data_IF_264263526476
#
_entry.id   IF_264263526476
#
_cell.length_a   1.000
_cell.length_b   1.000
_cell.length_c   1.000
_cell.angle_alpha   90.00
_cell.angle_beta   90.00
_cell.angle_gamma   90.00
#
_symmetry.space_group_name_H-M   'P 1'
#
loop_
_entity.id
_entity.type
_entity.pdbx_description
1 polymer ?
#
# COMPACT_ATOMS: atom_id res chain seq x y z
N UNK A 1 -5.03 14.94 31.21
CA UNK A 1 -6.34 14.19 30.81
C UNK A 1 -5.33 13.24 29.69
N UNK A 2 -5.50 11.78 29.72
CA UNK A 2 -4.83 11.06 28.91
C UNK A 2 -5.74 10.62 27.42
N UNK A 3 -5.31 10.26 26.51
CA UNK A 3 -5.18 10.10 24.81
C UNK A 3 -6.82 8.94 24.70
N UNK A 4 -7.56 9.34 24.21
CA UNK A 4 -8.33 8.31 22.94
C UNK A 4 -9.69 9.17 22.26
N UNK A 5 -9.94 8.74 21.22
CA UNK A 5 -10.03 8.18 20.36
C UNK A 5 -10.80 8.49 18.94
N UNK A 6 -9.93 8.17 17.89
CA UNK A 6 -9.48 8.05 16.48
C UNK A 6 -10.60 7.45 15.93
N UNK A 7 -11.33 8.00 15.15
CA UNK A 7 -12.77 6.76 14.23
C UNK A 7 -12.22 6.94 13.46
N UNK A 8 -11.45 5.93 12.73
CA UNK A 8 -11.59 5.90 11.39
C UNK A 8 -12.19 4.41 10.99
N UNK A 9 -13.51 5.02 9.88
CA UNK A 9 -13.96 4.27 9.45
C UNK A 9 -13.32 3.32 8.21
N UNK A 10 -12.34 2.29 8.43
CA UNK A 10 -12.12 1.75 7.29
C UNK A 10 -13.40 1.00 6.16
N UNK A 11 -13.79 1.41 5.66
CA UNK A 11 -14.65 1.08 4.03
C UNK A 11 -13.74 0.08 3.41
N UNK A 12 -14.16 -1.33 4.15
CA UNK A 12 -13.05 -2.78 3.49
C UNK A 12 -14.20 -3.08 2.20
N UNK A 13 -13.16 -2.90 1.01
CA UNK A 13 -13.81 -3.94 -0.46
C UNK A 13 -12.80 -4.02 -1.16
N UNK A 14 -11.90 -5.39 -0.64
CA UNK A 14 -12.38 -6.61 -1.15
C UNK A 14 -11.88 -7.38 -2.70
N UNK A 15 -10.66 -7.96 -2.59
CA UNK A 15 -10.58 -9.12 -3.26
C UNK A 15 -9.83 -8.86 -4.80
N UNK A 16 -9.07 -9.17 -5.18
CA UNK A 16 -8.69 -8.87 -6.46
C UNK A 16 -7.01 -9.62 -6.81
N UNK A 17 -7.66 -11.40 -6.53
CA UNK A 17 -6.64 -12.30 -7.06
C UNK A 17 -6.34 -11.73 -8.93
N UNK A 18 -4.99 -11.56 -9.39
CA UNK A 18 -4.62 -11.34 -9.60
C UNK A 18 -3.01 -11.68 -10.03
N UNK A 19 -2.97 -12.58 -11.03
CA UNK A 19 -1.37 -12.79 -11.70
C UNK A 19 -0.43 -12.29 -11.58
N UNK A 20 0.86 -12.42 -11.33
CA UNK A 20 2.25 -12.38 -12.19
C UNK A 20 2.12 -11.49 -13.95
N UNK A 21 2.87 -10.72 -13.56
CA UNK A 21 2.87 -9.95 -14.91
C UNK A 21 4.40 -9.36 -14.59
N UNK A 22 5.54 -10.12 -14.81
CA UNK A 22 6.98 -9.43 -15.16
C UNK A 22 6.66 -8.41 -16.01
N UNK A 23 7.20 -6.87 -15.30
CA UNK A 23 7.22 -5.64 -15.77
C UNK A 23 8.93 -5.73 -16.48
N UNK A 24 8.73 -5.31 -17.89
CA UNK A 24 9.40 -4.75 -18.62
C UNK A 24 10.06 -3.36 -18.04
N UNK A 25 11.46 -3.46 -18.43
CA UNK A 25 12.11 -2.33 -17.53
C UNK A 25 11.29 -0.77 -17.19
N UNK A 26 10.32 -0.05 -17.08
CA UNK A 26 9.92 0.94 -17.34
C UNK A 26 8.45 1.17 -16.19
N UNK A 27 9.10 2.02 -15.25
CA UNK A 27 8.15 2.25 -14.06
C UNK A 27 7.44 1.41 -13.50
N UNK A 28 7.44 1.40 -11.97
CA UNK A 28 6.22 0.06 -11.33
C UNK A 28 4.62 0.65 -11.88
N UNK A 29 4.10 0.14 -12.27
CA UNK A 29 2.24 0.62 -12.24
C UNK A 29 1.90 0.30 -11.09
N UNK A 30 0.61 1.45 -11.47
CA UNK A 30 -0.14 1.86 -9.85
C UNK A 30 -0.80 0.95 -9.45
N UNK A 31 -1.17 -0.26 -10.14
CA UNK A 31 -1.55 -1.21 -9.44
C UNK A 31 -0.34 -2.44 -8.72
N UNK A 32 0.53 -2.50 -9.00
CA UNK A 32 2.02 -2.87 -8.24
C UNK A 32 2.01 -1.50 -6.70
N UNK A 33 2.09 -0.64 -7.10
CA UNK A 33 2.43 0.64 -6.00
C UNK A 33 1.15 0.12 -4.98
N UNK A 34 0.01 0.02 -5.46
CA UNK A 34 -1.41 -0.51 -4.71
C UNK A 34 -1.12 -1.48 -4.34
N UNK A 35 -0.89 -2.60 -4.46
CA UNK A 35 -0.67 -3.95 -3.86
C UNK A 35 0.72 -3.86 -2.96
N UNK A 36 1.90 -2.89 -2.84
CA UNK A 36 2.41 -2.72 -2.20
C UNK A 36 2.33 -1.83 -1.07
N UNK A 37 1.25 -0.72 -1.37
CA UNK A 37 1.18 -0.57 -0.26
C UNK A 37 0.00 -0.98 0.94
N UNK A 38 -0.71 -1.83 0.35
CA UNK A 38 -1.21 -2.27 0.79
C UNK A 38 -1.06 -3.41 1.68
N UNK A 39 0.46 -4.06 1.26
CA UNK A 39 1.77 -4.83 2.35
C UNK A 39 2.10 -3.99 3.12
N UNK A 40 2.52 -2.74 3.19
CA UNK A 40 2.90 -1.84 3.64
C UNK A 40 1.90 -1.45 4.91
N UNK A 41 0.84 -1.09 4.61
CA UNK A 41 -0.45 -0.94 5.81
C UNK A 41 -0.50 -1.88 6.59
N UNK A 42 -0.36 -3.24 6.24
CA UNK A 42 -0.27 -4.39 7.11
C UNK A 42 0.92 -4.84 7.99
N UNK A 43 1.63 -4.46 7.10
CA UNK A 43 3.24 -4.40 7.84
C UNK A 43 3.62 -3.75 9.00
N UNK A 44 3.03 -2.53 8.94
CA UNK A 44 2.95 -2.04 9.57
C UNK A 44 1.63 -1.72 11.05
N UNK A 45 0.90 -2.78 10.89
CA UNK A 45 -0.40 -2.71 11.95
C UNK A 45 -1.20 -1.82 11.78
N UNK A 46 -1.53 -1.70 10.35
CA UNK A 46 -2.42 -0.37 10.03
C UNK A 46 -2.29 0.99 10.32
N UNK A 47 -0.97 1.15 10.09
CA UNK A 47 -0.44 2.28 10.76
C UNK A 47 -0.34 3.22 9.48
N UNK A 48 -0.37 4.36 9.59
CA UNK A 48 -0.47 5.37 8.43
C UNK A 48 -1.55 5.91 7.63
N UNK A 49 -1.35 6.79 6.50
CA UNK A 49 -2.58 6.89 5.34
C UNK A 49 -2.12 6.37 4.48
N UNK A 50 -3.34 6.11 3.15
CA UNK A 50 -3.05 5.48 2.36
C UNK A 50 -2.27 6.22 1.18
N UNK A 51 -2.28 7.47 1.12
CA UNK A 51 -1.51 8.19 0.52
C UNK A 51 0.26 8.24 0.73
N UNK A 52 0.24 7.86 2.00
CA UNK A 52 1.88 7.61 2.76
C UNK A 52 2.16 6.46 2.42
N UNK A 53 1.58 5.12 2.45
CA UNK A 53 1.65 3.72 2.13
C UNK A 53 1.91 3.81 0.61
N UNK A 54 1.21 4.75 -0.47
CA UNK A 54 1.37 4.64 -1.83
C UNK A 54 2.65 5.23 -1.54
N UNK A 55 3.09 6.21 -1.18
CA UNK A 55 4.40 7.14 -1.64
C UNK A 55 5.40 6.22 -1.31
N UNK A 56 5.23 5.22 -0.20
CA UNK A 56 6.58 4.63 0.21
C UNK A 56 6.25 3.38 -0.73
N UNK A 57 4.99 2.84 -1.15
CA UNK A 57 5.12 2.05 -2.19
C UNK A 57 5.59 2.15 -3.28
N UNK A 58 5.73 3.01 -3.44
CA UNK A 58 6.56 3.75 -4.68
C UNK A 58 7.54 3.59 -4.99
N UNK A 59 8.26 4.27 -3.82
CA UNK A 59 9.53 4.33 -3.46
C UNK A 59 10.59 3.17 -3.55
N UNK A 60 9.77 2.06 -2.98
CA UNK A 60 10.08 0.51 -3.01
C UNK A 60 10.52 0.00 -4.06
N UNK A 61 9.53 -0.11 -5.12
CA UNK A 61 9.26 -0.60 -6.18
C UNK A 61 10.21 0.31 -7.34
N UNK A 62 10.49 1.35 -7.12
CA UNK A 62 10.80 2.40 -7.70
C UNK A 62 13.03 1.74 -7.26
N UNK A 63 13.11 1.69 -6.47
CA UNK A 63 14.38 1.21 -5.49
C UNK A 63 14.64 -0.14 -5.83
N UNK A 64 13.87 -0.86 -6.01
CA UNK A 64 14.21 -2.92 -6.18
C UNK A 64 14.74 -3.05 -7.61
N UNK A 65 14.98 -2.16 -8.26
CA UNK A 65 15.62 -2.36 -9.83
C UNK A 65 16.77 -2.61 -9.86
#
# INVERSE_FOLDING_TARGET
METKATKRTVTKTATGKKTVSTPKKSKPTDEEIQARAYEIYVESGYQGTDLENWIKAEKELLSKK
#
